data_IF_191111384219
#
_entry.id   IF_191111384219
#
_cell.length_a   1.000
_cell.length_b   1.000
_cell.length_c   1.000
_cell.angle_alpha   90.00
_cell.angle_beta   90.00
_cell.angle_gamma   90.00
#
_symmetry.space_group_name_H-M   'P 1'
#
loop_
_entity.id
_entity.type
_entity.pdbx_description
1 polymer ?
#
# COMPACT_ATOMS: atom_id res chain seq x y z
N UNK A 1 3.37 25.39 31.59
CA UNK A 1 3.05 24.67 32.08
C UNK A 1 2.49 23.64 30.89
N UNK A 2 2.76 22.49 30.49
CA UNK A 2 2.01 22.07 29.13
C UNK A 2 1.01 21.20 29.47
N UNK A 3 0.31 21.46 28.89
CA UNK A 3 -1.47 20.65 29.16
C UNK A 3 -1.58 20.20 28.18
N UNK A 4 -1.95 18.51 28.62
CA UNK A 4 -2.22 17.17 27.85
C UNK A 4 -3.82 17.42 27.71
N UNK A 5 -4.51 17.54 26.75
CA UNK A 5 -5.58 17.31 26.74
C UNK A 5 -6.51 15.53 25.88
N UNK A 6 -7.04 15.07 26.92
CA UNK A 6 -7.11 13.48 26.84
C UNK A 6 -8.18 13.54 25.97
N UNK A 7 -8.24 13.88 24.99
CA UNK A 7 -9.61 13.79 23.92
C UNK A 7 -9.50 12.01 23.93
N UNK A 8 -10.57 11.40 23.58
CA UNK A 8 -10.98 9.74 23.49
C UNK A 8 -10.36 9.27 22.36
N UNK A 9 -10.57 7.84 22.27
CA UNK A 9 -9.69 7.10 21.31
C UNK A 9 -10.62 7.97 20.13
N UNK A 10 -9.06 8.01 18.94
CA UNK A 10 -9.08 9.13 17.65
C UNK A 10 -9.65 8.17 16.59
N UNK A 11 -10.96 8.94 16.36
CA UNK A 11 -11.94 8.23 14.82
C UNK A 11 -11.30 6.90 14.28
N UNK A 12 -11.23 6.39 14.48
CA UNK A 12 -10.62 5.23 13.10
C UNK A 12 -11.69 5.40 11.74
N UNK A 13 -10.02 5.69 11.25
CA UNK A 13 -10.84 6.69 9.90
C UNK A 13 -10.46 5.17 8.84
N UNK A 14 -11.46 4.56 9.17
CA UNK A 14 -11.41 3.31 8.21
C UNK A 14 -11.76 3.20 6.60
N UNK A 15 -11.78 4.15 6.25
CA UNK A 15 -11.79 4.60 4.84
C UNK A 15 -10.66 5.52 4.17
N UNK A 16 -9.59 4.99 4.69
CA UNK A 16 -8.19 5.59 3.85
C UNK A 16 -8.21 5.00 2.23
N UNK A 17 -7.68 5.91 1.30
CA UNK A 17 -7.23 5.52 0.39
C UNK A 17 -6.70 3.62 0.10
N UNK A 18 -6.14 3.57 1.14
CA UNK A 18 -5.29 2.24 1.10
C UNK A 18 -6.06 0.65 1.34
N UNK A 19 -7.87 1.11 1.72
CA UNK A 19 -8.57 0.45 2.26
C UNK A 19 -9.50 0.29 0.57
N UNK A 20 -9.44 0.83 0.19
CA UNK A 20 -10.47 0.96 -1.52
C UNK A 20 -9.45 0.61 -2.45
N UNK A 21 -8.09 0.80 -2.59
CA UNK A 21 -7.06 -0.39 -3.37
C UNK A 21 -7.20 -1.56 -2.65
N UNK A 22 -7.08 -1.70 -1.82
CA UNK A 22 -6.81 -3.31 -0.87
C UNK A 22 -8.41 -3.80 -1.41
N UNK A 23 -9.30 -3.32 -1.51
CA UNK A 23 -10.42 -3.69 -1.90
C UNK A 23 -10.73 -3.95 -3.69
N UNK A 24 -10.10 -3.26 -4.08
CA UNK A 24 -10.20 -3.04 -5.70
C UNK A 24 -9.26 -5.03 -5.86
N UNK A 25 -7.64 -4.92 -5.03
CA UNK A 25 -6.93 -5.63 -5.29
C UNK A 25 -7.47 -7.07 -5.48
N UNK A 26 -8.59 -7.42 -3.99
CA UNK A 26 -8.95 -8.31 -3.47
C UNK A 26 -10.38 -8.80 -4.39
N UNK A 27 -10.98 -8.15 -5.11
CA UNK A 27 -12.38 -8.06 -6.05
C UNK A 27 -11.05 -8.86 -7.45
N UNK A 28 -9.88 -8.72 -7.78
CA UNK A 28 -9.16 -9.11 -9.11
C UNK A 28 -8.33 -10.14 -8.09
N UNK A 29 -8.34 -11.44 -7.67
CA UNK A 29 -7.39 -11.68 -7.16
C UNK A 29 -6.38 -12.69 -8.26
N UNK A 30 -4.92 -12.47 -7.78
CA UNK A 30 -3.54 -12.58 -8.51
C UNK A 30 -3.31 -11.67 -9.76
N UNK A 31 -4.22 -10.63 -9.94
CA UNK A 31 -3.66 -9.87 -11.38
C UNK A 31 -2.85 -8.36 -10.82
N UNK A 32 -1.79 -7.87 -11.85
CA UNK A 32 -1.21 -7.03 -10.78
C UNK A 32 -2.00 -5.52 -11.31
N UNK A 33 -1.84 -4.97 -10.18
CA UNK A 33 -2.49 -3.37 -10.42
C UNK A 33 -1.30 -2.34 -9.74
N UNK A 34 -0.98 -1.52 -10.83
CA UNK A 34 -0.32 -0.14 -10.27
C UNK A 34 -0.92 0.65 -9.16
N UNK A 35 -0.39 1.01 -7.27
CA UNK A 35 -1.00 1.09 -6.20
C UNK A 35 -0.49 2.46 -5.95
N UNK A 36 0.26 3.09 -6.52
CA UNK A 36 1.23 4.12 -6.09
C UNK A 36 1.93 4.49 -7.15
N UNK A 37 2.66 5.67 -7.83
CA UNK A 37 3.61 6.40 -8.49
C UNK A 37 4.39 7.28 -8.03
N UNK A 38 5.58 7.01 -7.19
CA UNK A 38 5.73 8.54 -6.17
C UNK A 38 6.96 8.23 -7.36
N UNK A 39 7.64 9.78 -6.58
CA UNK A 39 8.83 10.33 -7.53
C UNK A 39 10.17 10.01 -7.49
N UNK A 40 10.33 9.19 -6.47
CA UNK A 40 11.19 8.53 -6.43
C UNK A 40 11.67 6.49 -5.76
N UNK A 41 12.53 6.46 -6.38
CA UNK A 41 12.73 4.62 -6.40
C UNK A 41 12.72 4.15 -4.76
N UNK A 42 13.61 4.71 -4.17
CA UNK A 42 13.32 4.59 -2.78
C UNK A 42 11.62 5.11 -1.78
N UNK A 43 11.07 5.67 -2.38
CA UNK A 43 9.36 5.69 -1.59
C UNK A 43 8.86 4.84 -2.35
N UNK A 44 8.99 4.17 -3.26
CA UNK A 44 8.43 3.32 -4.57
C UNK A 44 8.38 1.76 -3.28
N UNK A 45 9.90 1.82 -3.01
CA UNK A 45 10.39 0.53 -2.66
C UNK A 45 9.94 0.08 -1.05
N UNK A 46 9.88 1.42 -0.22
CA UNK A 46 8.96 1.37 1.15
C UNK A 46 7.97 1.06 0.79
N UNK A 47 7.09 2.03 0.36
CA UNK A 47 5.83 1.95 -0.39
C UNK A 47 5.52 0.01 -0.28
N UNK A 48 5.80 -0.63 -1.03
CA UNK A 48 6.10 -2.22 -1.55
C UNK A 48 5.89 -2.91 -0.50
N UNK A 49 7.33 -2.67 0.43
CA UNK A 49 7.77 -3.18 1.46
C UNK A 49 6.15 -2.95 2.76
N UNK A 50 5.49 -1.97 3.31
CA UNK A 50 4.57 -1.61 3.94
C UNK A 50 3.80 -2.53 3.60
N UNK A 51 3.34 -2.86 2.27
CA UNK A 51 2.09 -3.34 1.67
C UNK A 51 2.47 -5.18 2.05
N UNK A 52 3.50 -5.64 1.66
CA UNK A 52 4.09 -7.23 1.72
C UNK A 52 4.19 -7.29 3.61
N UNK A 53 4.60 -6.43 4.53
CA UNK A 53 4.61 -6.51 5.69
C UNK A 53 3.12 -6.04 6.75
N UNK A 54 2.07 -5.69 6.06
CA UNK A 54 0.50 -5.45 6.24
C UNK A 54 0.71 -4.43 7.14
N UNK A 55 2.02 -2.93 7.07
CA UNK A 55 1.61 -2.22 8.01
C UNK A 55 0.61 -1.20 8.30
N UNK A 56 0.04 -1.74 6.81
CA UNK A 56 -1.21 -0.91 7.19
C UNK A 56 -2.13 -1.93 7.09
N UNK A 57 -3.52 -1.80 8.26
CA UNK A 57 -4.89 -2.80 8.33
C UNK A 57 -5.36 -3.40 6.98
N UNK A 58 -5.36 -2.04 6.14
CA UNK A 58 -5.98 -2.34 4.59
C UNK A 58 -5.08 -4.00 3.90
N UNK A 59 -4.35 -4.33 4.27
CA UNK A 59 -3.27 -5.23 3.69
C UNK A 59 -3.14 -6.49 4.47
N UNK A 60 -3.59 -6.42 5.68
CA UNK A 60 -3.68 -7.81 6.36
C UNK A 60 -4.24 -8.68 6.06
N UNK A 61 -4.07 -9.70 6.42
CA UNK A 61 -2.85 -10.75 6.57
C UNK A 61 -1.06 -10.27 6.21
N UNK A 62 -0.29 -10.29 6.75
CA UNK A 62 1.05 -10.21 6.16
C UNK A 62 1.06 -10.99 5.49
N UNK A 63 1.83 -11.05 4.20
CA UNK A 63 2.10 -12.19 2.55
C UNK A 63 0.44 -12.61 2.35
N UNK A 64 -0.28 -11.50 2.36
CA UNK A 64 -1.91 -11.83 1.42
C UNK A 64 -1.88 -10.84 0.15
N UNK A 65 -0.45 -10.00 0.12
CA UNK A 65 -0.49 -8.90 -0.78
C UNK A 65 0.95 -9.06 -1.20
N UNK A 66 1.21 -9.76 -2.62
CA UNK A 66 2.72 -9.12 -3.11
C UNK A 66 2.53 -7.61 -3.62
N UNK A 67 4.06 -7.43 -3.27
CA UNK A 67 4.05 -5.86 -3.83
C UNK A 67 5.22 -6.51 -4.54
N UNK A 68 5.43 -4.98 -5.44
CA UNK A 68 6.78 -4.30 -6.27
C UNK A 68 7.08 -3.59 -6.62
N UNK A 69 8.34 -2.73 -6.50
CA UNK A 69 8.67 -1.44 -6.96
C UNK A 69 9.12 -1.67 -8.22
N UNK A 70 9.05 -1.28 -9.52
CA UNK A 70 9.65 -0.82 -10.28
C UNK A 70 9.80 0.57 -10.92
N UNK A 71 11.02 0.78 -11.46
CA UNK A 71 10.87 1.76 -12.24
C UNK A 71 11.07 1.39 -13.63
N UNK A 72 9.72 2.70 -14.50
CA UNK A 72 9.87 1.68 -15.91
C UNK A 72 10.01 3.36 -16.66
N UNK A 73 11.10 3.37 -17.87
CA UNK A 73 11.17 4.49 -18.58
C UNK A 73 10.79 4.32 -19.97
N UNK A 74 9.90 5.35 -20.40
CA UNK A 74 8.79 5.39 -21.46
C UNK A 74 8.72 6.46 -22.05
N UNK A 75 9.24 6.66 -23.18
CA UNK A 75 9.12 7.90 -23.80
C UNK A 75 9.95 9.20 -23.53
N UNK A 76 11.08 8.80 -23.05
CA UNK A 76 11.98 9.76 -21.89
C UNK A 76 11.35 9.97 -21.08
N UNK A 77 10.45 9.91 -20.11
CA UNK A 77 10.15 10.01 -18.93
C UNK A 77 10.23 8.35 -18.38
N UNK A 78 11.03 8.88 -16.79
CA UNK A 78 11.31 7.95 -15.86
C UNK A 78 9.81 8.00 -14.39
N UNK A 79 9.26 6.25 -14.38
CA UNK A 79 8.64 6.80 -13.46
C UNK A 79 8.46 5.65 -12.28
N UNK A 80 8.63 5.97 -11.41
CA UNK A 80 8.60 4.68 -10.35
C UNK A 80 7.20 4.73 -9.91
N UNK A 81 7.23 3.13 -10.18
CA UNK A 81 5.28 2.50 -10.04
C UNK A 81 5.74 1.49 -8.96
N UNK A 82 4.64 1.66 -8.18
CA UNK A 82 4.52 0.18 -7.28
C UNK A 82 3.70 -0.65 -7.45
N UNK A 83 3.69 -1.75 -8.05
CA UNK A 83 2.82 -3.17 -8.03
C UNK A 83 2.13 -3.48 -6.89
N UNK A 84 1.26 -4.10 -7.16
CA UNK A 84 0.49 -4.62 -5.81
C UNK A 84 -0.42 -5.81 -6.79
N UNK A 85 -0.51 -7.01 -6.13
CA UNK A 85 -1.38 -7.97 -6.12
C UNK A 85 -2.29 -8.86 -4.98
N UNK A 86 -3.35 -9.09 -4.63
CA UNK A 86 -3.67 -9.91 -4.03
C UNK A 86 -3.19 -11.57 -3.96
N UNK A 87 -2.81 -12.30 -3.65
CA UNK A 87 -2.60 -13.39 -3.75
C UNK A 87 -3.36 -14.63 -2.72
N UNK A 88 -3.79 -14.15 -1.44
CA UNK A 88 -4.20 -14.57 -0.70
C UNK A 88 -3.28 -15.30 0.46
N UNK A 89 -3.71 -15.10 1.82
CA UNK A 89 -2.45 -15.84 2.84
C UNK A 89 -2.47 -17.59 2.64
N UNK A 90 -1.53 -17.76 1.97
CA UNK A 90 -1.03 -18.86 2.69
C UNK A 90 -0.63 -18.84 4.14
N UNK A 91 -1.14 -19.31 5.04
CA UNK A 91 -0.63 -19.34 7.03
C UNK A 91 0.37 -20.65 6.60
#
# INVERSE_FOLDING_TARGET
MSHVEFVGPPPKQRNTKHARIARELRAHPKVWGVVRKPDTLPRAASAAQAIRDARLPAYAPAGSFEAVARTVTEGGRTEHRVYARYVGGEQ
#
